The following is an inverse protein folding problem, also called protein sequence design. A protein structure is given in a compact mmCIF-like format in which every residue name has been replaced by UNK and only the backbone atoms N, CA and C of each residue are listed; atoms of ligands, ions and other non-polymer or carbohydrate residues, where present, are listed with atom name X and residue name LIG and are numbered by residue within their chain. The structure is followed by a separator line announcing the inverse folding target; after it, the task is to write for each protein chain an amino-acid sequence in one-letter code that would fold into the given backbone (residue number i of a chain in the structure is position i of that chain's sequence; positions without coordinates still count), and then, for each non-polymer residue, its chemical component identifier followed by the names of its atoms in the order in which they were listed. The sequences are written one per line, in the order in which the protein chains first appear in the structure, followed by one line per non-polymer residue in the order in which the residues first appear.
data_IF_552536074994
#
_entry.id   IF_552536074994
#
_cell.length_a   1.000
_cell.length_b   1.000
_cell.length_c   1.000
_cell.angle_alpha   90.00
_cell.angle_beta   90.00
_cell.angle_gamma   90.00
#
_symmetry.space_group_name_H-M   'P 1'
#
loop_
_entity.id
_entity.type
_entity.pdbx_description
1 polymer ?
#
# COMPACT_ATOMS: atom_id res chain seq x y z
N UNK A 1 10.09 -18.00 1.72
CA UNK A 1 10.07 -16.75 2.75
C UNK A 1 10.62 -15.47 2.23
N UNK A 2 11.93 -16.09 1.66
CA UNK A 2 13.11 -14.64 0.37
C UNK A 2 12.21 -14.02 -0.34
N UNK A 3 11.76 -14.93 -0.90
CA UNK A 3 10.70 -14.18 -2.39
C UNK A 3 9.36 -13.47 -1.43
N UNK A 4 8.79 -13.53 -0.39
CA UNK A 4 7.70 -12.86 -0.04
C UNK A 4 8.25 -11.86 0.58
N UNK A 5 9.39 -11.77 1.45
CA UNK A 5 10.04 -10.28 2.02
C UNK A 5 10.21 -9.38 1.07
N UNK A 6 11.27 -10.03 0.06
CA UNK A 6 11.38 -9.44 -1.58
C UNK A 6 9.82 -8.27 -2.09
N UNK A 7 9.02 -9.14 -2.42
CA UNK A 7 7.76 -8.86 -2.43
C UNK A 7 7.40 -7.54 -1.57
N UNK A 8 7.67 -7.53 -0.33
CA UNK A 8 7.09 -6.62 1.01
C UNK A 8 8.00 -5.51 0.64
N UNK A 9 9.22 -5.45 0.05
CA UNK A 9 10.55 -5.13 0.41
C UNK A 9 10.15 -3.83 -1.07
N UNK A 10 9.99 -4.52 -2.48
CA UNK A 10 9.00 -4.11 -3.52
C UNK A 10 7.92 -3.01 -3.04
N UNK A 11 7.08 -3.62 -2.88
CA UNK A 11 6.02 -2.51 -2.11
C UNK A 11 6.62 -1.16 -1.44
N UNK A 12 7.26 -1.23 -0.45
CA UNK A 12 8.07 -0.29 0.25
C UNK A 12 8.97 0.75 -0.58
N UNK A 13 9.55 0.66 -1.31
CA UNK A 13 10.71 1.05 -2.32
C UNK A 13 9.69 1.55 -3.39
N UNK A 14 8.75 1.00 -3.45
CA UNK A 14 7.73 2.02 -4.53
C UNK A 14 6.80 3.07 -4.08
N UNK A 15 6.65 3.24 -2.63
CA UNK A 15 6.15 3.80 -2.29
C UNK A 15 7.02 5.30 -2.07
N UNK A 16 8.17 5.78 -2.71
CA UNK A 16 9.17 6.66 -2.43
C UNK A 16 9.45 7.03 -4.25
N UNK A 17 9.45 6.23 -4.88
CA UNK A 17 9.68 6.80 -6.27
C UNK A 17 8.66 7.41 -7.26
N UNK A 18 7.22 6.76 -6.93
CA UNK A 18 6.05 7.90 -8.29
C UNK A 18 5.00 6.97 -7.92
N UNK A 19 3.78 7.50 -7.82
CA UNK A 19 2.72 7.57 -7.14
C UNK A 19 2.38 5.53 -8.26
N UNK A 20 1.63 4.94 -7.23
CA UNK A 20 0.98 3.55 -7.61
C UNK A 20 2.60 2.39 -7.85
N UNK A 21 3.72 3.02 -7.79
CA UNK A 21 5.09 1.82 -7.81
C UNK A 21 4.86 1.38 -7.00
N UNK A 22 3.97 1.23 -5.62
CA UNK A 22 4.04 0.32 -4.62
C UNK A 22 2.93 -1.01 -4.91
N UNK A 23 2.34 -0.28 -5.92
CA UNK A 23 1.86 -1.82 -6.77
C UNK A 23 2.48 -1.71 -7.69
N UNK A 24 3.00 -1.13 -8.67
CA UNK A 24 3.54 -1.64 -10.27
C UNK A 24 4.39 -2.48 -9.73
N UNK A 25 5.77 -2.15 -8.65
CA UNK A 25 6.96 -2.73 -8.65
C UNK A 25 6.54 -4.38 -8.30
N UNK A 26 5.76 -4.09 -6.68
CA UNK A 26 5.41 -6.06 -6.37
C UNK A 26 4.63 -6.50 -7.29
N UNK A 27 3.75 -5.90 -8.53
CA UNK A 27 3.44 -6.49 -9.49
C UNK A 27 4.09 -7.45 -10.35
N UNK A 28 5.06 -6.76 -10.70
CA UNK A 28 6.35 -6.85 -11.90
C UNK A 28 7.17 -7.93 -11.18
N UNK A 29 7.56 -7.79 -10.29
CA UNK A 29 7.70 -8.97 -9.29
C UNK A 29 6.92 -10.39 -8.80
N UNK A 30 5.45 -9.78 -8.56
CA UNK A 30 4.83 -11.84 -8.84
C UNK A 30 4.85 -12.11 -10.42
N UNK A 31 4.34 -11.16 -11.12
CA UNK A 31 4.37 -12.05 -12.27
C UNK A 31 5.46 -12.47 -13.09
N UNK A 32 6.41 -11.75 -12.75
CA UNK A 32 8.35 -12.68 -12.67
C UNK A 32 8.14 -13.98 -12.39
N UNK A 33 7.68 -14.05 -10.59
CA UNK A 33 8.25 -15.50 -10.27
C UNK A 33 6.02 -16.19 -10.10
N UNK A 34 5.56 -15.68 -10.74
CA UNK A 34 4.37 -16.53 -10.63
C UNK A 34 4.31 -18.15 -11.42
N UNK A 35 5.37 -18.43 -12.19
CA UNK A 35 5.57 -19.99 -12.94
C UNK A 35 6.09 -20.83 -11.82
N UNK A 36 6.96 -20.29 -10.95
CA UNK A 36 7.73 -21.11 -10.15
C UNK A 36 7.43 -21.48 -8.82
N UNK A 37 6.09 -20.70 -8.39
CA UNK A 37 5.52 -20.92 -6.89
C UNK A 37 4.44 -21.27 -6.28
N UNK A 38 3.99 -21.44 -5.51
CA UNK A 38 3.26 -22.08 -4.86
C UNK A 38 2.08 -21.31 -4.71
N UNK A 39 0.34 -21.95 -5.10
CA UNK A 39 -0.40 -21.16 -4.54
C UNK A 39 -0.79 -20.17 -3.50
N UNK A 40 0.29 -20.14 -2.68
CA UNK A 40 0.07 -19.66 -1.31
C UNK A 40 0.46 -18.01 -1.39
N UNK A 41 1.82 -18.35 -2.46
CA UNK A 41 3.05 -16.84 -2.45
C UNK A 41 1.72 -16.22 -3.49
N UNK A 42 0.90 -16.89 -4.71
CA UNK A 42 0.17 -16.27 -5.37
C UNK A 42 -1.49 -15.31 -4.93
N UNK A 43 -1.57 -15.98 -3.69
CA UNK A 43 -2.88 -15.60 -3.07
C UNK A 43 -2.48 -14.13 -2.30
N UNK A 44 -1.03 -14.57 -1.42
CA UNK A 44 -0.38 -13.51 -1.09
C UNK A 44 -0.25 -12.52 -1.82
N UNK A 45 0.39 -12.26 -2.59
CA UNK A 45 0.43 -10.94 -3.63
C UNK A 45 -0.46 -10.78 -4.05
N UNK A 46 -1.87 -11.63 -4.51
CA UNK A 46 -3.11 -10.15 -4.64
C UNK A 46 -3.63 -9.78 -3.61
N UNK A 47 -3.57 -10.28 -2.74
CA UNK A 47 -4.17 -9.56 -1.56
C UNK A 47 -3.34 -8.42 -1.35
N UNK A 48 -2.46 -8.68 -1.02
CA UNK A 48 -1.15 -7.52 -0.70
C UNK A 48 -1.38 -6.25 -1.91
N UNK A 49 -1.73 -6.76 -3.20
CA UNK A 49 -1.84 -6.09 -4.74
C UNK A 49 -2.83 -5.10 -4.37
N UNK A 50 -4.58 -5.95 -3.92
CA UNK A 50 -5.17 -5.65 -3.74
C UNK A 50 -5.76 -5.00 -2.78
N UNK A 51 -5.37 -4.76 -1.58
CA UNK A 51 -4.75 -3.83 -0.57
C UNK A 51 -4.39 -2.54 -0.91
N UNK A 52 -3.23 -2.79 -1.26
CA UNK A 52 -2.53 -1.28 -2.26
C UNK A 52 -3.05 -0.47 -2.76
N UNK A 53 -4.09 -1.01 -3.98
CA UNK A 53 -4.42 -0.31 -5.27
C UNK A 53 -5.56 0.31 -4.20
N UNK A 54 -6.71 -0.35 -3.74
CA UNK A 54 -7.75 0.24 -2.55
C UNK A 54 -7.19 1.26 -1.70
N UNK A 55 -6.23 1.09 -1.25
CA UNK A 55 -5.89 2.21 -0.40
C UNK A 55 -5.34 3.47 -1.15
N UNK A 56 -4.72 3.01 -1.91
CA UNK A 56 -4.23 4.19 -3.14
C UNK A 56 -5.61 5.00 -3.55
N UNK A 57 -6.56 4.35 -3.83
CA UNK A 57 -7.80 5.17 -4.47
C UNK A 57 -8.19 6.10 -3.35
N UNK A 58 -8.44 5.48 -2.28
CA UNK A 58 -8.72 6.13 -0.69
C UNK A 58 -7.78 7.62 -0.41
N UNK A 59 -6.43 7.35 -0.68
CA UNK A 59 -5.50 8.17 -0.14
C UNK A 59 -5.29 8.91 -1.16
N UNK A 60 -5.84 8.81 -2.52
CA UNK A 60 -6.17 9.71 -3.54
C UNK A 60 -7.47 10.98 -3.06
N UNK A 61 -8.46 10.16 -3.21
CA UNK A 61 -9.95 11.18 -2.71
C UNK A 61 -9.30 11.79 -1.57
N UNK A 62 -9.01 11.62 -0.62
CA UNK A 62 -7.91 12.11 1.16
C UNK A 62 -7.17 13.46 0.16
N UNK A 63 -6.29 13.34 -0.64
CA UNK A 63 -5.93 14.03 -0.80
C UNK A 63 -6.61 15.24 -2.04
N UNK A 64 -7.00 14.80 -2.98
CA UNK A 64 -8.38 15.46 -3.56
C UNK A 64 -9.31 16.82 -2.23
N UNK A 65 -9.90 15.91 -1.93
CA UNK A 65 -10.35 16.93 -0.69
C UNK A 65 -9.77 17.79 -0.06
N UNK A 66 -8.36 17.57 0.45
CA UNK A 66 -7.53 17.92 1.67
C UNK A 66 -7.45 19.51 0.47
N UNK A 67 -6.76 18.57 -0.87
CA UNK A 67 -6.67 19.98 -1.48
C UNK A 67 -7.60 21.12 -2.23
N UNK A 68 -8.67 20.69 -2.16
CA UNK A 68 -10.35 21.47 -2.48
C UNK A 68 -10.76 22.07 -1.54
N UNK A 69 -10.19 21.45 -0.19
CA UNK A 69 -10.28 22.64 1.34
C UNK A 69 -9.24 23.77 1.54
N UNK A 70 -8.05 23.59 0.77
CA UNK A 70 -7.22 24.35 0.65
C UNK A 70 -7.23 25.78 -0.17
N UNK A 71 -7.61 25.05 -1.22
CA UNK A 71 -8.24 26.33 -2.74
C UNK A 71 -9.40 26.85 -1.61
N UNK A 72 -10.50 26.63 -1.36
CA UNK A 72 -11.78 26.99 -1.20
C UNK A 72 -11.04 27.84 0.43
N UNK A 73 -10.61 27.51 1.18
CA UNK A 73 -10.22 28.78 2.36
C UNK A 73 -8.95 29.85 1.49
N UNK A 74 -8.15 29.54 1.10
CA UNK A 74 -7.31 30.68 0.30
C UNK A 74 -8.73 31.72 -0.67
N UNK A 75 -10.01 31.28 -1.32
CA UNK A 75 -10.32 32.08 -2.10
C UNK A 75 -11.24 32.72 -0.94
N UNK A 76 -11.35 32.56 -0.16
CA UNK A 76 -12.03 33.13 1.37
C UNK A 76 -11.16 34.19 2.23
N UNK A 77 -9.74 34.56 1.45
CA UNK A 77 -8.82 34.98 2.60
C UNK A 77 -8.26 34.34 3.60
N UNK A 78 -8.77 33.15 3.96
CA UNK A 78 -9.01 32.23 5.16
C UNK A 78 -7.35 31.89 4.94
N UNK A 79 -6.75 31.77 6.39
CA UNK A 79 -5.17 30.59 6.39
C UNK A 79 -5.90 28.95 5.77
N UNK A 80 -5.67 28.89 4.64
CA UNK A 80 -5.33 27.29 4.45
C UNK A 80 -5.40 26.39 5.67
N UNK A 81 -6.55 25.35 6.13
CA UNK A 81 -6.18 24.56 6.77
C UNK A 81 -5.82 22.83 5.95
N UNK A 82 -4.61 22.88 6.65
CA UNK A 82 -3.70 21.38 6.37
C UNK A 82 -3.98 20.13 7.25
N UNK A 83 -5.37 20.92 7.93
CA UNK A 83 -5.30 19.81 9.54
C UNK A 83 -5.36 18.25 8.60
N UNK A 84 -6.29 18.08 7.66
CA UNK A 84 -7.11 16.82 7.20
C UNK A 84 -5.81 16.35 6.44
N UNK A 85 -4.68 16.78 5.74
CA UNK A 85 -3.76 16.11 4.57
C UNK A 85 -2.61 16.13 6.21
N UNK A 86 -2.30 16.31 6.71
CA UNK A 86 -1.57 16.49 8.15
C UNK A 86 -2.04 14.73 8.78
N UNK A 87 -3.12 14.73 8.67
CA UNK A 87 -3.27 12.92 9.30
C UNK A 87 -3.49 12.06 8.09
N UNK A 88 -3.90 12.46 7.19
CA UNK A 88 -3.95 11.71 5.84
C UNK A 88 -2.19 11.28 5.49
N UNK A 89 -1.26 12.42 5.69
CA UNK A 89 0.36 12.12 5.71
C UNK A 89 0.43 10.75 6.85
N UNK A 90 -0.18 11.01 7.82
CA UNK A 90 0.05 9.85 9.24
C UNK A 90 -0.72 8.69 8.79
N UNK A 91 -1.56 8.57 8.71
CA UNK A 91 -2.08 7.22 7.71
C UNK A 91 -1.32 6.62 6.78
N UNK A 92 -0.95 7.64 5.95
CA UNK A 92 -0.30 6.82 4.69
C UNK A 92 1.10 6.54 5.25
N UNK A 93 1.84 7.17 6.25
CA UNK A 93 2.45 6.39 6.93
C UNK A 93 2.73 5.23 7.64
N UNK A 94 1.51 5.18 8.00
CA UNK A 94 1.14 3.52 8.82
C UNK A 94 0.72 2.77 7.90
N UNK A 95 0.35 2.80 6.81
CA UNK A 95 -0.41 1.64 5.58
C UNK A 95 1.00 1.40 4.71
N UNK A 96 1.37 2.49 4.73
CA UNK A 96 2.80 1.50 3.30
C UNK A 96 4.09 1.98 3.94
N UNK A 97 4.41 2.06 5.04
CA UNK A 97 5.48 2.18 5.76
C UNK A 97 5.44 1.05 7.13
N UNK A 98 4.76 1.27 8.12
CA UNK A 98 4.59 0.60 9.20
C UNK A 98 4.29 -0.13 9.27
N UNK A 99 3.01 -0.77 8.66
CA UNK A 99 2.37 -1.87 8.44
C UNK A 99 3.04 -3.05 7.77
N UNK A 100 3.68 -2.74 6.80
CA UNK A 100 4.33 -3.86 5.86
C UNK A 100 5.75 -4.42 6.50
N UNK A 101 6.74 -3.19 7.21
CA UNK A 101 7.58 -3.41 8.23
C UNK A 101 7.25 -4.58 9.15
N UNK A 102 6.01 -4.40 9.99
CA UNK A 102 5.40 -5.31 11.01
C UNK A 102 4.97 -6.46 10.57
N UNK A 103 4.76 -6.68 9.27
CA UNK A 103 4.50 -7.46 8.61
C UNK A 103 5.55 -8.62 7.88
N UNK A 104 6.46 -8.05 7.45
CA UNK A 104 8.03 -8.77 7.31
C UNK A 104 8.25 -9.33 8.24
N UNK A 105 8.54 -8.45 9.89
CA UNK A 105 8.94 -8.45 10.99
C UNK A 105 8.24 -9.75 11.85
N UNK A 106 6.67 -10.13 11.88
CA UNK A 106 6.10 -11.34 11.79
C UNK A 106 6.69 -12.21 11.16
N UNK A 107 6.67 -12.41 9.67
CA UNK A 107 6.79 -13.40 8.74
C UNK A 107 7.99 -13.98 8.67
N UNK A 108 9.56 -13.19 9.37
CA UNK A 108 10.54 -13.61 9.62
C UNK A 108 11.27 -14.30 10.92
N UNK A 109 9.93 -14.46 11.57
CA UNK A 109 9.90 -15.03 13.26
C UNK A 109 8.46 -16.42 12.47
N UNK A 110 8.64 -16.63 11.43
CA UNK A 110 8.11 -17.80 11.18
C UNK A 110 7.02 -18.48 11.50
N UNK A 111 6.19 -17.41 11.81
CA UNK A 111 4.48 -17.27 12.26
C UNK A 111 3.75 -18.15 11.13
N UNK A 112 3.64 -19.42 11.01
CA UNK A 112 2.86 -20.06 9.80
C UNK A 112 1.50 -19.73 9.49
N UNK A 113 0.65 -19.07 10.49
CA UNK A 113 -0.80 -18.93 10.31
C UNK A 113 -1.00 -17.28 10.12
N UNK A 114 -0.01 -16.49 10.05
CA UNK A 114 -0.63 -14.79 9.86
C UNK A 114 -0.93 -14.93 8.59
N UNK A 115 -1.77 -14.45 8.28
CA UNK A 115 -2.62 -13.57 7.10
C UNK A 115 -2.08 -12.42 7.08
N UNK A 116 -1.07 -12.21 5.90
CA UNK A 116 -0.13 -11.00 6.25
C UNK A 116 -0.92 -9.77 5.58
N UNK A 117 -1.97 -9.82 4.60
CA UNK A 117 -3.11 -8.75 4.21
C UNK A 117 -4.25 -9.32 4.06
N UNK A 118 -4.92 -8.35 4.59
CA UNK A 118 -6.74 -8.27 4.34
C UNK A 118 -6.80 -9.09 2.77
N UNK A 119 -8.41 -9.77 2.85
CA UNK A 119 -8.88 -10.23 1.76
C UNK A 119 -9.70 -8.51 1.34
N UNK A 120 -9.35 -7.78 0.37
CA UNK A 120 -10.02 -6.36 0.04
C UNK A 120 -11.07 -6.74 -1.59
N UNK A 121 -11.29 -5.82 -2.03
CA UNK A 121 -11.89 -5.65 -2.88
C UNK A 121 -11.16 -6.47 -4.39
N UNK A 122 -11.32 -7.41 -4.91
CA UNK A 122 -10.37 -8.46 -5.54
C UNK A 122 -10.33 -7.61 -7.55
N UNK A 123 -9.53 -6.67 -7.45
CA UNK A 123 -8.99 -6.40 -8.42
C UNK A 123 -7.48 -7.59 -9.53
N UNK A 124 -7.31 -7.93 -8.46
CA UNK A 124 -6.55 -9.07 -9.09
C UNK A 124 -6.29 -10.48 -8.66
N UNK A 125 -6.62 -11.52 -9.20
CA UNK A 125 -7.13 -12.74 -8.63
C UNK A 125 -5.94 -13.75 -8.93
N UNK A 126 -6.40 -14.65 -7.84
CA UNK A 126 -4.97 -15.77 -7.33
C UNK A 126 -5.53 -16.83 -9.05
#
# INVERSE_FOLDING_TARGET
MKKRMSLYTWMIVGNFIFPFMNVLFPYLYWRQNRQTEDTAFTKEACNLLNFQILFSFIMIGVFVFGWYQAIVGWSMDEAASFGFMKWGLVVMTMVNIIYPLVVMLITSVGKKTFRAWPPTIPFFRA
#
